data_IF_928787132370
#
_entry.id   IF_928787132370
#
_cell.length_a   1.000
_cell.length_b   1.000
_cell.length_c   1.000
_cell.angle_alpha   90.00
_cell.angle_beta   90.00
_cell.angle_gamma   90.00
#
_symmetry.space_group_name_H-M   'P 1'
#
loop_
_entity.id
_entity.type
_entity.pdbx_description
1 polymer ?
#
# COMPACT_ATOMS: atom_id res chain seq x y z
N UNK A 1 90.07 20.70 8.27
CA UNK A 1 89.54 20.27 9.10
C UNK A 1 88.15 19.74 8.62
N UNK A 2 87.72 18.80 7.79
CA UNK A 2 87.48 17.27 8.76
C UNK A 2 86.10 17.59 8.96
N UNK A 3 84.88 17.23 8.12
CA UNK A 3 83.66 15.49 9.07
C UNK A 3 83.41 16.26 10.38
N UNK A 4 82.06 16.79 10.54
CA UNK A 4 81.40 16.63 11.54
C UNK A 4 80.06 17.59 11.47
N UNK A 5 78.91 17.09 12.10
CA UNK A 5 77.62 17.39 11.41
C UNK A 5 76.76 17.44 10.09
N UNK A 6 77.23 16.82 9.14
CA UNK A 6 76.16 15.68 8.40
C UNK A 6 75.69 14.76 9.58
N UNK A 7 75.79 15.19 11.18
CA UNK A 7 74.81 14.16 11.84
C UNK A 7 73.93 14.63 13.16
N UNK A 8 73.42 15.93 12.32
CA UNK A 8 72.28 16.99 12.85
C UNK A 8 70.99 16.91 11.76
N UNK A 9 71.00 15.64 10.89
CA UNK A 9 70.02 15.15 10.41
C UNK A 9 69.25 14.04 10.88
N UNK A 10 67.99 14.23 11.59
CA UNK A 10 67.21 13.64 12.38
C UNK A 10 66.31 13.93 14.11
N UNK A 11 66.57 15.15 14.22
CA UNK A 11 65.49 15.19 15.59
C UNK A 11 64.35 16.52 14.55
N UNK A 12 63.47 16.22 14.33
CA UNK A 12 62.06 16.86 14.19
C UNK A 12 61.97 17.88 13.28
N UNK A 13 61.53 17.72 11.63
CA UNK A 13 59.89 17.14 11.34
C UNK A 13 59.12 17.83 11.91
N UNK A 14 58.02 18.31 11.81
CA UNK A 14 56.98 18.92 11.85
C UNK A 14 56.78 19.99 12.81
N UNK A 15 55.60 20.81 12.12
CA UNK A 15 54.59 21.86 12.39
C UNK A 15 54.92 23.11 13.11
N UNK A 16 54.98 24.45 12.32
CA UNK A 16 53.64 25.02 12.00
C UNK A 16 53.51 26.17 11.46
N UNK A 17 53.54 25.80 9.85
CA UNK A 17 52.78 27.22 8.99
C UNK A 17 51.45 26.63 9.28
N UNK A 18 50.74 27.94 10.08
CA UNK A 18 49.55 28.07 10.42
C UNK A 18 49.35 29.30 11.19
N UNK A 19 48.39 30.52 11.22
CA UNK A 19 46.94 30.48 10.70
C UNK A 19 46.94 32.26 10.39
N UNK A 20 46.62 32.41 8.80
CA UNK A 20 45.92 34.23 8.85
C UNK A 20 44.59 33.34 8.36
N UNK A 21 43.86 34.33 8.88
CA UNK A 21 42.21 33.75 9.02
C UNK A 21 41.94 33.86 7.14
N UNK A 22 41.82 32.71 6.27
CA UNK A 22 40.47 33.04 5.38
C UNK A 22 39.40 32.44 5.89
N UNK A 23 38.29 32.52 6.71
CA UNK A 23 36.75 32.46 6.95
C UNK A 23 36.30 32.83 5.49
N UNK A 24 36.27 31.22 4.53
CA UNK A 24 35.65 31.32 3.38
C UNK A 24 34.75 31.00 3.99
N UNK A 25 33.48 31.72 4.21
CA UNK A 25 32.10 30.97 4.26
C UNK A 25 31.56 31.28 2.59
N UNK A 26 32.03 29.77 2.59
CA UNK A 26 31.21 28.75 1.54
C UNK A 26 29.55 28.68 1.89
N UNK A 27 28.10 29.81 1.50
CA UNK A 27 27.25 29.44 1.19
C UNK A 27 27.36 28.72 -0.17
N UNK A 28 27.36 27.32 0.00
CA UNK A 28 26.23 26.83 -0.81
C UNK A 28 24.60 27.02 -0.49
N UNK A 29 24.53 27.86 -1.55
CA UNK A 29 22.92 28.00 -1.63
C UNK A 29 22.25 26.57 -2.29
N UNK A 30 21.80 25.81 -1.38
CA UNK A 30 20.76 24.59 -1.95
C UNK A 30 19.79 25.60 -2.19
N UNK A 31 20.22 25.43 -3.50
CA UNK A 31 19.17 25.86 -4.63
C UNK A 31 17.82 24.73 -4.48
N UNK A 32 16.87 24.73 -4.01
CA UNK A 32 16.08 24.32 -3.95
C UNK A 32 15.08 24.50 -5.03
N UNK A 33 15.65 23.19 -6.39
CA UNK A 33 14.66 22.91 -7.23
C UNK A 33 13.56 22.41 -6.74
N UNK A 34 12.21 23.36 -7.07
CA UNK A 34 10.69 22.67 -6.61
C UNK A 34 11.53 21.62 -8.35
N UNK A 35 11.21 20.32 -8.06
CA UNK A 35 11.57 19.42 -8.96
C UNK A 35 10.08 19.19 -9.81
N UNK A 36 10.25 20.06 -11.22
CA UNK A 36 9.61 20.21 -11.85
C UNK A 36 8.68 18.97 -12.00
N UNK A 37 7.71 18.53 -11.89
CA UNK A 37 6.86 17.38 -11.83
C UNK A 37 7.14 16.80 -13.20
N UNK A 38 7.88 15.56 -13.57
CA UNK A 38 7.81 14.89 -15.11
C UNK A 38 7.19 13.76 -14.79
N UNK A 39 6.16 13.46 -15.78
CA UNK A 39 5.70 11.58 -15.26
C UNK A 39 6.92 11.15 -15.84
N UNK A 40 6.99 10.46 -15.33
CA UNK A 40 8.37 9.47 -15.82
C UNK A 40 7.59 7.83 -16.58
N UNK A 41 6.75 7.30 -16.49
CA UNK A 41 5.57 6.26 -17.33
C UNK A 41 4.45 5.98 -16.50
N UNK A 42 3.87 5.72 -17.67
CA UNK A 42 2.25 5.64 -17.61
C UNK A 42 1.78 4.14 -18.18
N UNK A 43 1.19 3.48 -17.52
CA UNK A 43 0.45 2.42 -17.91
C UNK A 43 -0.59 2.10 -17.99
N UNK A 44 -1.58 1.71 -18.97
CA UNK A 44 -2.99 1.46 -18.88
C UNK A 44 -3.60 0.15 -18.49
N UNK A 45 -3.76 -0.01 -17.45
CA UNK A 45 -4.72 -1.60 -16.91
C UNK A 45 -6.06 -1.63 -18.58
N UNK A 46 -6.01 -3.00 -18.99
CA UNK A 46 -7.03 -3.23 -20.17
C UNK A 46 -8.06 -4.29 -20.09
N UNK A 47 -8.65 -3.01 -20.14
CA UNK A 47 -10.17 -4.37 -20.55
C UNK A 47 -11.41 -3.97 -21.40
N UNK A 48 -12.23 -4.75 -21.16
CA UNK A 48 -13.46 -4.25 -22.41
C UNK A 48 -14.63 -3.77 -21.88
N UNK A 49 -15.00 -3.33 -20.55
CA UNK A 49 -15.75 -2.56 -20.01
C UNK A 49 -15.31 -1.61 -18.97
N UNK A 50 -15.81 -1.38 -17.87
CA UNK A 50 -15.61 -0.44 -16.63
C UNK A 50 -14.31 -1.38 -16.12
N UNK A 51 -12.72 -0.32 -16.00
CA UNK A 51 -11.82 -1.12 -15.22
C UNK A 51 -11.46 0.41 -14.09
N UNK A 52 -11.54 0.30 -12.92
CA UNK A 52 -11.41 1.54 -12.15
C UNK A 52 -9.65 0.98 -11.77
N UNK A 53 -8.51 1.93 -11.57
CA UNK A 53 -7.79 1.68 -10.29
C UNK A 53 -7.83 2.65 -9.29
N UNK A 54 -8.37 2.68 -7.67
CA UNK A 54 -8.80 3.67 -6.99
C UNK A 54 -7.94 4.18 -5.49
N UNK A 55 -6.91 3.05 -5.43
CA UNK A 55 -5.93 3.44 -4.55
C UNK A 55 -4.43 2.96 -5.20
N UNK A 56 -3.90 3.66 -4.56
CA UNK A 56 -2.27 2.92 -4.68
C UNK A 56 -1.73 3.60 -3.49
N UNK A 57 -0.31 2.47 -3.16
CA UNK A 57 0.76 2.74 -1.91
C UNK A 57 1.89 1.81 -2.16
N UNK A 58 2.63 2.02 -1.64
CA UNK A 58 4.59 2.12 -1.97
C UNK A 58 4.73 1.70 -0.64
N UNK A 59 6.00 0.67 -1.22
CA UNK A 59 6.86 0.06 -0.45
C UNK A 59 8.75 1.35 -0.21
N UNK A 60 9.09 0.56 0.80
CA UNK A 60 10.77 1.15 1.07
C UNK A 60 11.62 1.04 -0.04
N UNK A 61 11.14 0.10 -1.37
CA UNK A 61 12.21 -0.70 -2.30
C UNK A 61 11.36 0.85 -3.70
N UNK A 62 10.36 1.43 -3.33
CA UNK A 62 9.41 2.44 -4.62
C UNK A 62 8.81 0.90 -5.51
N UNK A 63 8.58 0.19 -4.98
CA UNK A 63 7.38 -0.57 -5.52
C UNK A 63 6.07 0.14 -5.36
N UNK A 64 4.71 0.04 -6.48
CA UNK A 64 3.82 0.48 -6.30
C UNK A 64 3.04 -0.47 -6.15
N UNK A 65 1.46 -0.72 -5.33
CA UNK A 65 0.69 -1.06 -5.25
C UNK A 65 -0.52 -0.62 -5.95
N UNK A 66 -1.34 -1.40 -6.53
CA UNK A 66 -2.72 -0.74 -6.69
C UNK A 66 -3.95 -1.39 -6.42
N UNK A 67 -5.03 -1.19 -6.00
CA UNK A 67 -6.20 -1.86 -5.41
C UNK A 67 -7.23 -1.25 -6.82
N UNK A 68 -8.24 -2.12 -6.90
CA UNK A 68 -9.51 -1.63 -7.86
C UNK A 68 -10.67 -2.49 -8.25
N UNK A 69 -11.23 -2.29 -9.46
CA UNK A 69 -12.10 -3.15 -9.52
C UNK A 69 -12.05 -3.56 -11.43
N UNK A 70 -12.85 -4.10 -11.44
CA UNK A 70 -13.25 -4.50 -12.95
C UNK A 70 -14.32 -5.31 -13.42
N UNK A 71 -14.98 -5.27 -14.26
CA UNK A 71 -16.40 -5.79 -15.12
C UNK A 71 -16.10 -6.64 -16.46
N UNK A 72 -15.04 -6.08 -16.81
CA UNK A 72 -14.00 -7.23 -17.87
C UNK A 72 -14.03 -8.25 -17.65
N UNK A 73 -14.74 -8.78 -18.94
CA UNK A 73 -14.48 -10.86 -18.75
C UNK A 73 -12.68 -10.81 -18.24
N UNK A 74 -12.07 -10.40 -19.24
CA UNK A 74 -10.58 -10.16 -18.26
C UNK A 74 -9.98 -9.10 -18.77
N UNK A 75 -8.77 -8.64 -17.52
CA UNK A 75 -8.44 -7.79 -17.30
C UNK A 75 -6.72 -7.98 -17.35
N UNK A 76 -6.05 -7.49 -18.22
CA UNK A 76 -4.72 -7.70 -18.61
C UNK A 76 -3.51 -6.46 -18.16
N UNK A 77 -2.57 -6.91 -17.66
CA UNK A 77 -1.54 -5.92 -17.43
C UNK A 77 -0.45 -6.05 -18.36
N UNK A 78 0.66 -4.58 -18.33
CA UNK A 78 1.93 -4.42 -19.16
C UNK A 78 3.06 -5.37 -18.79
N UNK A 79 2.49 -6.57 -18.42
CA UNK A 79 3.74 -7.73 -18.72
C UNK A 79 3.09 -9.10 -19.31
N UNK A 80 1.81 -8.63 -19.16
CA UNK A 80 0.72 -9.75 -20.12
C UNK A 80 0.31 -10.63 -18.67
N UNK A 81 0.16 -10.50 -17.37
CA UNK A 81 -0.51 -11.50 -16.66
C UNK A 81 -1.97 -10.85 -16.89
N UNK A 82 -3.40 -11.83 -16.79
CA UNK A 82 -4.51 -11.41 -16.79
C UNK A 82 -4.77 -12.37 -15.49
N UNK A 83 -6.11 -11.42 -15.20
CA UNK A 83 -7.10 -11.84 -14.43
C UNK A 83 -8.34 -11.87 -15.44
N UNK A 84 -9.13 -13.40 -14.89
CA UNK A 84 -10.42 -13.09 -15.40
C UNK A 84 -11.90 -12.77 -14.59
N UNK A 85 -12.81 -12.60 -15.04
CA UNK A 85 -13.76 -11.67 -14.24
C UNK A 85 -14.71 -13.40 -13.12
N UNK A 86 -15.10 -12.82 -12.31
CA UNK A 86 -16.13 -14.22 -11.61
C UNK A 86 -16.80 -13.81 -11.48
N UNK A 87 -17.54 -12.94 -11.37
CA UNK A 87 -18.94 -12.17 -10.86
C UNK A 87 -19.32 -11.18 -11.55
N UNK A 88 -19.84 -10.05 -11.44
CA UNK A 88 -20.60 -9.04 -11.84
C UNK A 88 -19.01 -8.13 -12.17
N UNK A 89 -18.78 -7.37 -10.57
CA UNK A 89 -17.52 -6.81 -10.55
C UNK A 89 -16.72 -7.36 -9.59
N UNK A 90 -15.33 -7.47 -10.27
CA UNK A 90 -13.87 -8.43 -9.35
C UNK A 90 -13.13 -7.25 -8.64
N UNK A 91 -13.25 -7.37 -7.32
CA UNK A 91 -11.85 -6.55 -7.24
C UNK A 91 -10.67 -6.58 -7.44
N UNK A 92 -9.63 -6.33 -7.51
CA UNK A 92 -8.01 -6.83 -7.40
C UNK A 92 -7.18 -5.83 -6.94
N UNK A 93 -5.95 -6.32 -7.27
CA UNK A 93 -4.76 -5.98 -6.52
C UNK A 93 -3.94 -6.24 -7.61
N UNK A 94 -2.69 -4.83 -7.64
CA UNK A 94 -1.78 -5.21 -8.52
C UNK A 94 -0.29 -4.94 -7.88
N UNK A 95 0.84 -5.43 -7.90
CA UNK A 95 1.96 -4.75 -7.52
C UNK A 95 2.77 -4.70 -9.07
N UNK A 96 3.39 -3.59 -8.75
CA UNK A 96 4.49 -3.31 -9.69
C UNK A 96 5.89 -2.27 -9.15
N UNK A 97 6.97 -3.02 -10.33
CA UNK A 97 8.65 -2.15 -9.62
C UNK A 97 8.01 -0.64 -9.89
N UNK A 98 9.31 -0.02 -9.97
CA UNK A 98 9.64 1.05 -9.43
C UNK A 98 9.44 1.51 -10.94
N UNK A 99 10.03 1.03 -12.31
CA UNK A 99 10.00 0.93 -13.57
C UNK A 99 8.47 0.86 -14.05
N UNK A 100 7.29 0.59 -13.32
CA UNK A 100 6.31 0.36 -13.78
C UNK A 100 5.96 -0.91 -14.04
N UNK A 101 6.61 -1.84 -14.36
CA UNK A 101 6.46 -3.18 -14.78
C UNK A 101 5.81 -4.05 -13.99
N UNK A 102 4.30 -4.26 -14.11
CA UNK A 102 3.65 -5.23 -13.04
C UNK A 102 4.21 -6.75 -12.83
N UNK A 103 4.11 -6.93 -11.58
CA UNK A 103 5.22 -8.11 -11.15
C UNK A 103 4.37 -9.03 -10.87
N UNK A 104 3.10 -8.96 -9.95
CA UNK A 104 1.75 -9.60 -9.73
C UNK A 104 0.98 -8.97 -9.44
N UNK A 105 -0.35 -9.61 -10.25
CA UNK A 105 -1.63 -9.22 -9.95
C UNK A 105 -2.62 -10.44 -9.44
N UNK A 106 -3.83 -10.02 -8.54
CA UNK A 106 -4.51 -10.91 -7.74
C UNK A 106 -6.02 -10.39 -8.16
N UNK A 107 -6.85 -11.14 -7.68
CA UNK A 107 -8.56 -11.09 -7.65
C UNK A 107 -8.70 -11.49 -6.33
N UNK A 108 -9.74 -10.68 -6.04
CA UNK A 108 -10.60 -10.72 -4.79
C UNK A 108 -11.68 -11.06 -5.37
N UNK A 109 -12.85 -12.19 -5.09
CA UNK A 109 -14.05 -12.44 -6.24
C UNK A 109 -14.65 -13.13 -5.62
N UNK A 110 -16.36 -13.27 -5.68
CA UNK A 110 -17.37 -14.07 -5.84
C UNK A 110 -18.07 -14.11 -6.89
N UNK A 111 -19.63 -14.15 -7.22
CA UNK A 111 -20.09 -14.51 -7.84
C UNK A 111 -20.87 -13.00 -8.06
N UNK A 112 -21.25 -12.02 -7.41
CA UNK A 112 -21.80 -10.59 -7.14
C UNK A 112 -20.81 -9.36 -7.65
N UNK A 113 -20.99 -8.86 -7.14
CA UNK A 113 -20.15 -7.50 -6.71
C UNK A 113 -19.49 -7.44 -5.66
N UNK A 114 -18.21 -7.39 -6.13
CA UNK A 114 -16.94 -7.22 -5.23
C UNK A 114 -15.90 -5.62 -5.36
N UNK A 115 -15.81 -4.98 -4.47
CA UNK A 115 -14.87 -3.83 -4.69
C UNK A 115 -13.78 -3.76 -3.54
N UNK A 116 -12.70 -3.29 -4.28
CA UNK A 116 -11.28 -3.22 -3.17
C UNK A 116 -11.92 -1.24 -3.18
N UNK A 117 -11.61 -0.47 -2.24
CA UNK A 117 -11.52 0.60 -1.90
C UNK A 117 -10.06 1.57 -1.44
N UNK A 118 -9.55 0.60 -0.76
CA UNK A 118 -8.26 1.18 -0.36
C UNK A 118 -7.59 0.45 -0.07
N UNK A 119 -5.68 1.01 -0.28
CA UNK A 119 -4.50 -0.23 -0.28
C UNK A 119 -3.31 0.74 0.74
N UNK A 120 -3.05 0.23 1.56
CA UNK A 120 -1.82 0.53 2.42
C UNK A 120 -0.72 -0.88 2.72
N UNK A 121 0.65 -0.27 3.04
CA UNK A 121 1.41 -0.92 3.00
C UNK A 121 2.25 -0.77 4.06
N UNK A 122 2.50 -1.86 4.95
CA UNK A 122 3.49 -1.76 6.10
C UNK A 122 5.05 -2.16 5.98
N UNK A 123 5.84 -1.01 6.56
CA UNK A 123 7.10 -1.12 6.47
C UNK A 123 8.00 -2.49 6.52
N UNK A 124 7.52 -3.95 6.74
CA UNK A 124 7.29 -5.30 6.79
C UNK A 124 7.00 -5.81 4.86
N UNK A 125 6.63 -4.93 4.10
CA UNK A 125 6.14 -5.29 2.72
C UNK A 125 4.88 -6.05 3.02
N UNK A 126 3.64 -5.99 4.47
CA UNK A 126 2.44 -6.38 4.62
C UNK A 126 1.70 -5.59 3.49
N UNK A 127 0.91 -5.93 2.55
CA UNK A 127 -0.16 -5.36 1.90
C UNK A 127 -1.38 -5.46 2.43
N UNK A 128 -2.06 -4.16 2.65
CA UNK A 128 -3.13 -4.35 3.25
C UNK A 128 -4.56 -3.86 2.45
N UNK A 129 -5.99 -4.86 2.27
CA UNK A 129 -6.97 -3.84 1.22
C UNK A 129 -7.84 -3.98 2.03
N UNK A 130 -8.86 -2.96 1.61
CA UNK A 130 -10.21 -3.06 2.32
C UNK A 130 -11.10 -2.50 1.11
N UNK A 131 -12.58 -3.07 1.44
CA UNK A 131 -13.77 -2.88 0.47
C UNK A 131 -14.92 -3.11 0.99
N UNK A 132 -15.68 -3.54 0.00
CA UNK A 132 -17.05 -4.53 0.27
C UNK A 132 -17.25 -5.16 -0.63
N UNK A 133 -18.43 -6.43 -0.33
CA UNK A 133 -18.84 -6.94 -0.84
C UNK A 133 -20.31 -7.59 -1.02
N UNK A 134 -21.20 -7.76 -2.26
CA UNK A 134 -22.47 -8.18 -2.09
C UNK A 134 -22.63 -10.20 -2.28
N UNK A 135 -21.46 -10.57 -3.09
CA UNK A 135 -21.14 -12.13 -3.04
C UNK A 135 -21.71 -12.12 -1.99
N UNK A 136 -22.05 -13.91 -2.08
CA UNK A 136 -22.59 -14.46 -0.94
C UNK A 136 -21.39 -15.20 -0.54
N UNK A 137 -20.46 -15.64 -1.32
CA UNK A 137 -18.92 -16.06 -0.51
C UNK A 137 -17.90 -14.96 -1.74
N UNK A 138 -17.34 -14.47 -1.13
CA UNK A 138 -15.87 -13.90 -1.59
C UNK A 138 -14.79 -14.80 -1.36
N UNK A 139 -14.02 -15.15 -2.27
CA UNK A 139 -12.85 -15.60 -2.41
C UNK A 139 -11.33 -15.08 -2.52
N UNK A 140 -10.56 -15.37 -1.93
CA UNK A 140 -8.77 -15.06 -1.77
C UNK A 140 -8.10 -15.69 -2.80
N UNK A 141 -6.95 -15.57 -3.30
CA UNK A 141 -5.77 -16.57 -3.59
C UNK A 141 -5.26 -17.70 -3.16
N UNK A 142 -5.63 -17.76 -2.03
CA UNK A 142 -5.07 -18.64 -0.95
C UNK A 142 -6.49 -19.96 -0.57
N UNK A 143 -7.38 -19.57 -1.23
CA UNK A 143 -8.71 -20.27 -0.42
C UNK A 143 -9.19 -19.92 0.94
N UNK A 144 -8.94 -19.11 0.76
CA UNK A 144 -9.79 -18.38 2.45
C UNK A 144 -10.77 -17.75 2.14
N UNK A 145 -11.87 -18.39 2.42
CA UNK A 145 -13.26 -17.74 2.19
C UNK A 145 -14.02 -16.40 2.73
N UNK A 146 -15.05 -15.37 2.92
CA UNK A 146 -15.62 -14.70 3.63
C UNK A 146 -17.14 -15.08 3.14
N UNK A 147 -18.25 -15.33 4.32
CA UNK A 147 -19.75 -15.38 4.03
C UNK A 147 -20.10 -13.78 4.07
N UNK A 148 -21.15 -13.76 2.91
CA UNK A 148 -21.90 -12.23 3.48
C UNK A 148 -22.77 -12.85 4.39
N UNK A 149 -23.38 -11.49 5.25
CA UNK A 149 -24.30 -11.86 6.23
C UNK A 149 -25.42 -10.73 5.94
N UNK A 150 -25.48 -9.49 5.21
CA UNK A 150 -26.09 -8.41 4.76
C UNK A 150 -26.54 -7.87 3.55
N UNK A 151 -26.15 -6.52 3.00
CA UNK A 151 -26.63 -6.32 1.90
C UNK A 151 -25.15 -6.45 1.08
N UNK A 152 -24.11 -5.62 1.91
CA UNK A 152 -23.19 -5.50 1.73
C UNK A 152 -22.02 -5.34 2.86
N UNK A 153 -21.56 -6.53 2.90
CA UNK A 153 -20.62 -6.76 4.10
C UNK A 153 -18.62 -5.83 3.81
N UNK A 154 -18.47 -5.24 4.88
CA UNK A 154 -17.01 -4.59 4.58
C UNK A 154 -16.00 -6.08 4.43
N UNK A 155 -14.51 -5.84 4.19
CA UNK A 155 -13.44 -6.75 4.51
C UNK A 155 -12.28 -6.37 4.77
N UNK A 156 -11.42 -6.94 5.30
CA UNK A 156 -9.77 -6.70 5.30
C UNK A 156 -9.56 -7.59 5.02
N UNK A 157 -8.57 -6.92 4.73
CA UNK A 157 -7.31 -8.89 4.18
C UNK A 157 -5.97 -8.24 4.17
N UNK A 158 -4.91 -8.72 4.84
CA UNK A 158 -3.45 -8.87 4.56
C UNK A 158 -2.81 -9.76 3.43
N UNK A 159 -1.65 -8.98 2.73
CA UNK A 159 -1.23 -10.02 1.63
C UNK A 159 0.27 -10.01 2.11
N UNK A 160 1.08 -10.94 1.95
CA UNK A 160 2.80 -10.88 1.72
C UNK A 160 2.98 -10.44 0.93
N UNK A 161 4.28 -10.04 0.63
CA UNK A 161 4.93 -9.45 -0.92
C UNK A 161 4.90 -9.97 -1.64
N UNK A 162 4.67 -11.06 -1.82
CA UNK A 162 4.09 -12.36 -3.01
C UNK A 162 3.07 -12.03 -3.25
N UNK A 163 2.17 -11.58 -2.92
CA UNK A 163 0.87 -11.04 -3.13
C UNK A 163 -0.20 -12.17 -3.03
N UNK A 164 0.11 -13.30 -1.77
CA UNK A 164 -0.34 -14.38 -1.27
C UNK A 164 -1.31 -14.02 0.04
N UNK A 165 -2.35 -14.01 -0.01
CA UNK A 165 -3.34 -13.58 0.95
C UNK A 165 -2.80 -14.61 2.62
N UNK A 166 -2.49 -13.75 3.67
CA UNK A 166 -2.13 -14.43 5.18
C UNK A 166 -3.52 -14.71 6.09
N UNK A 167 -4.42 -13.63 5.64
CA UNK A 167 -5.35 -13.39 6.29
C UNK A 167 -6.80 -12.57 5.80
N UNK A 168 -7.82 -12.78 6.06
CA UNK A 168 -8.88 -11.78 5.65
C UNK A 168 -9.89 -11.59 7.05
N UNK A 169 -10.81 -10.69 6.99
CA UNK A 169 -11.86 -10.72 8.14
C UNK A 169 -12.99 -9.86 7.38
N UNK A 170 -14.04 -10.00 7.86
CA UNK A 170 -15.52 -9.43 7.63
C UNK A 170 -15.94 -8.51 9.04
N UNK A 171 -16.39 -7.57 8.47
CA UNK A 171 -17.12 -7.29 9.93
C UNK A 171 -18.70 -6.72 9.85
N UNK A 172 -19.41 -7.99 11.06
CA UNK A 172 -20.48 -8.58 10.45
C UNK A 172 -21.75 -7.99 11.03
N UNK A 173 -22.71 -7.64 9.78
CA UNK A 173 -24.05 -6.66 10.05
C UNK A 173 -24.76 -7.63 8.69
N UNK A 174 -25.80 -6.69 9.13
CA UNK A 174 -27.16 -7.49 8.25
C UNK A 174 -27.44 -6.24 7.23
N UNK A 175 -27.18 -5.01 7.20
CA UNK A 175 -27.77 -4.38 6.33
C UNK A 175 -26.36 -3.99 5.25
N UNK A 176 -25.94 -2.69 4.71
CA UNK A 176 -25.36 -2.22 3.83
C UNK A 176 -24.02 -1.79 4.65
N UNK A 177 -22.59 -1.97 4.71
CA UNK A 177 -21.78 -1.70 5.79
C UNK A 177 -20.79 -1.92 4.84
N UNK A 178 -19.63 -1.05 4.63
CA UNK A 178 -18.37 -0.90 4.01
C UNK A 178 -17.33 -0.01 4.63
N UNK A 179 -16.10 -0.64 4.28
CA UNK A 179 -14.48 -0.06 4.62
C UNK A 179 -14.58 1.01 3.30
N UNK A 180 -14.01 1.91 3.54
CA UNK A 180 -13.57 3.08 2.84
C UNK A 180 -12.59 3.32 2.62
N UNK A 181 -11.52 3.27 3.57
CA UNK A 181 -10.40 3.49 3.76
C UNK A 181 -9.30 2.72 4.71
N UNK A 182 -8.13 2.74 4.60
CA UNK A 182 -6.99 2.10 5.49
C UNK A 182 -6.15 2.76 5.43
N UNK A 183 -5.22 2.53 6.55
CA UNK A 183 -3.90 2.98 6.98
C UNK A 183 -2.59 2.20 7.64
N UNK A 184 -1.28 2.74 7.58
CA UNK A 184 -0.76 1.50 8.37
C UNK A 184 -0.21 2.69 9.12
N UNK A 185 0.71 2.74 10.41
CA UNK A 185 1.61 3.14 10.67
C UNK A 185 3.28 2.73 10.90
N UNK A 186 4.40 3.45 11.83
CA UNK A 186 5.22 2.36 11.59
C UNK A 186 5.90 1.10 12.47
N UNK A 187 4.67 1.23 12.94
CA UNK A 187 4.84 -0.37 14.21
C UNK A 187 3.87 -1.42 13.77
N UNK A 188 3.48 -1.17 12.43
CA UNK A 188 2.60 -1.76 11.54
C UNK A 188 1.30 -2.15 12.52
N UNK A 189 0.66 -0.89 12.81
CA UNK A 189 -0.92 -1.01 13.37
C UNK A 189 -1.72 -0.76 12.39
N UNK A 190 -3.24 -0.99 11.97
CA UNK A 190 -3.96 -0.99 10.76
C UNK A 190 -4.84 -0.11 11.25
N UNK A 191 -4.95 0.96 10.57
CA UNK A 191 -6.35 1.55 10.94
C UNK A 191 -7.53 1.53 9.29
N UNK A 192 -8.93 1.44 10.03
CA UNK A 192 -9.69 1.13 8.80
C UNK A 192 -10.64 1.95 9.19
N UNK A 193 -11.31 2.84 8.25
CA UNK A 193 -12.84 3.63 8.61
C UNK A 193 -13.72 3.28 7.26
N UNK A 194 -14.90 3.67 7.66
CA UNK A 194 -16.07 3.24 7.04
C UNK A 194 -17.58 3.43 7.63
N UNK A 195 -18.26 2.94 6.97
CA UNK A 195 -19.75 3.77 6.97
C UNK A 195 -20.17 2.42 7.04
N UNK A 196 -21.76 2.28 8.26
CA UNK A 196 -22.66 1.03 8.64
C UNK A 196 -23.89 1.34 8.47
N UNK A 197 -24.93 1.31 7.52
CA UNK A 197 -26.54 0.73 8.07
C UNK A 197 -26.65 -0.09 9.14
N UNK A 198 -26.36 -1.32 9.04
CA UNK A 198 -26.95 -2.18 10.06
C UNK A 198 -26.85 -1.75 11.66
N UNK A 199 -28.49 -2.09 11.74
CA UNK A 199 -28.11 -1.89 13.71
C UNK A 199 -27.04 -2.08 14.56
N UNK A 200 -26.56 -3.22 14.04
CA UNK A 200 -25.52 -3.46 15.06
C UNK A 200 -24.05 -3.83 14.39
N UNK A 201 -23.05 -3.34 14.33
CA UNK A 201 -21.99 -3.82 13.20
C UNK A 201 -20.77 -4.34 14.69
N UNK A 202 -20.44 -6.08 14.28
CA UNK A 202 -20.17 -6.65 15.09
C UNK A 202 -18.51 -7.03 14.40
N UNK A 203 -17.38 -6.71 15.36
CA UNK A 203 -16.00 -6.94 14.70
C UNK A 203 -15.78 -8.61 14.86
N UNK A 204 -14.82 -8.85 14.70
CA UNK A 204 -14.16 -10.29 15.18
C UNK A 204 -13.88 -10.55 16.74
N UNK A 205 -13.56 -9.80 17.53
CA UNK A 205 -13.22 -9.74 18.69
C UNK A 205 -14.30 -9.58 19.67
N UNK A 206 -15.82 -9.33 19.00
CA UNK A 206 -16.99 -8.92 19.57
C UNK A 206 -17.07 -8.04 20.44
N UNK A 207 -16.09 -6.76 19.63
CA UNK A 207 -16.66 -5.43 20.01
C UNK A 207 -17.66 -5.04 18.76
N UNK A 208 -18.77 -4.28 19.33
CA UNK A 208 -19.74 -3.81 18.48
C UNK A 208 -20.06 -2.19 18.42
N UNK A 209 -20.87 -1.71 17.39
CA UNK A 209 -21.21 -0.30 17.26
C UNK A 209 -22.99 -0.90 16.58
N UNK A 210 -23.49 0.14 17.70
CA UNK A 210 -25.02 0.50 17.66
C UNK A 210 -25.45 1.80 16.09
N UNK A 211 -26.12 1.37 15.45
CA UNK A 211 -26.47 2.42 14.77
C UNK A 211 -27.23 3.35 15.29
N UNK A 212 -27.09 4.60 15.16
CA UNK A 212 -28.19 5.40 15.84
C UNK A 212 -29.07 6.37 14.88
N UNK A 213 -28.61 6.21 13.57
CA UNK A 213 -29.51 7.26 12.39
C UNK A 213 -29.68 6.13 11.29
N UNK A 214 -29.46 6.50 9.86
CA UNK A 214 -29.35 6.11 8.76
C UNK A 214 -28.78 5.32 8.66
N UNK A 215 -27.28 6.48 8.79
CA UNK A 215 -26.27 6.19 8.51
C UNK A 215 -24.77 6.05 9.01
N UNK A 216 -23.73 5.46 10.06
CA UNK A 216 -22.96 6.17 10.96
C UNK A 216 -21.88 5.86 10.37
N UNK A 217 -21.15 6.31 10.60
CA UNK A 217 -19.14 6.29 10.47
C UNK A 217 -18.47 5.30 11.15
N UNK A 218 -17.31 4.52 11.40
CA UNK A 218 -16.51 4.51 12.23
C UNK A 218 -15.49 4.29 12.14
N UNK A 219 -14.28 3.86 12.80
CA UNK A 219 -12.96 3.82 12.56
C UNK A 219 -12.64 2.65 13.53
N UNK A 220 -11.58 1.71 13.33
CA UNK A 220 -11.17 0.81 13.84
C UNK A 220 -9.96 0.11 13.81
N UNK A 221 -8.81 -0.48 14.83
CA UNK A 221 -8.13 -0.21 14.79
C UNK A 221 -7.92 -1.86 14.48
N UNK A 222 -6.73 -2.20 14.29
CA UNK A 222 -6.00 -3.75 13.70
C UNK A 222 -4.42 -4.02 14.28
N UNK A 223 -4.28 -4.88 14.99
CA UNK A 223 -2.86 -5.27 14.75
C UNK A 223 -2.32 -6.43 14.46
#
# INVERSE_FOLDING_TARGET
MKKNYLQNAKRFVRNSLSFFSFILLFFTTMQTYAQNPQCQWTEKIVGAGFDYAVSTSTDNNGNVYVAGDFDSPTLTFNNGITLANSGVDDAYLAKYNSDGVCQWAEKIAGKGFDHARSISTDANGNVYVVGYFQSDTLIFNNGITLSNSGSYDPFIARYNNDGICQWAEKIAGTGRDEASSISTDANGNVYVVGYFQSYTLIFNNGISLANSGDLDGYIAKYN
#
